data_IF_420370701103
#
_entry.id   IF_420370701103
#
_cell.length_a   1.000
_cell.length_b   1.000
_cell.length_c   1.000
_cell.angle_alpha   90.00
_cell.angle_beta   90.00
_cell.angle_gamma   90.00
#
_symmetry.space_group_name_H-M   'P 1'
#
loop_
_entity.id
_entity.type
_entity.pdbx_description
1 polymer ?
#
# COMPACT_ATOMS: atom_id res chain seq x y z
N UNK A 1 47.03 -33.05 -31.93
CA UNK A 1 46.82 -31.72 -31.51
C UNK A 1 44.61 -32.00 -31.24
N UNK A 2 44.00 -32.18 -30.33
CA UNK A 2 42.46 -32.56 -30.38
C UNK A 2 42.22 -31.10 -29.93
N UNK A 3 41.78 -30.00 -30.53
CA UNK A 3 41.20 -28.97 -29.54
C UNK A 3 39.50 -29.30 -29.96
N UNK A 4 38.87 -29.21 -29.19
CA UNK A 4 37.18 -29.30 -29.05
C UNK A 4 36.71 -28.28 -28.33
N UNK A 5 36.61 -27.06 -28.49
CA UNK A 5 36.42 -26.40 -27.48
C UNK A 5 34.68 -25.98 -27.77
N UNK A 6 33.76 -26.87 -27.11
CA UNK A 6 32.81 -26.73 -26.99
C UNK A 6 32.35 -25.63 -25.93
N UNK A 7 31.83 -24.19 -26.10
CA UNK A 7 31.24 -23.68 -25.23
C UNK A 7 29.60 -23.40 -25.24
N UNK A 8 29.79 -24.04 -24.03
CA UNK A 8 28.03 -24.61 -23.64
C UNK A 8 27.62 -23.25 -22.81
N UNK A 9 26.95 -22.17 -23.35
CA UNK A 9 26.01 -20.88 -22.77
C UNK A 9 25.09 -21.52 -21.93
N UNK A 10 25.42 -21.79 -20.87
CA UNK A 10 23.98 -21.89 -20.12
C UNK A 10 23.18 -20.75 -19.76
N UNK A 11 22.22 -20.62 -20.36
CA UNK A 11 21.34 -19.85 -19.96
C UNK A 11 20.69 -20.38 -18.65
N UNK A 12 20.90 -19.97 -17.42
CA UNK A 12 20.24 -19.78 -16.31
C UNK A 12 18.84 -18.83 -16.36
N UNK A 13 17.82 -19.48 -16.83
CA UNK A 13 16.41 -18.67 -16.82
C UNK A 13 15.67 -18.60 -15.55
N UNK A 14 16.65 -17.49 -14.78
CA UNK A 14 16.03 -17.18 -13.40
C UNK A 14 14.73 -16.71 -13.64
N UNK A 15 13.79 -18.00 -13.25
CA UNK A 15 12.38 -17.74 -13.70
C UNK A 15 12.08 -17.34 -12.00
N UNK A 16 12.38 -16.40 -11.95
CA UNK A 16 11.82 -15.45 -10.56
C UNK A 16 9.92 -15.52 -10.51
N UNK A 17 9.55 -16.55 -9.75
CA UNK A 17 8.11 -17.04 -9.99
C UNK A 17 7.82 -15.38 -9.05
N UNK A 18 6.90 -14.59 -9.72
CA UNK A 18 6.60 -13.92 -9.02
C UNK A 18 5.08 -14.05 -8.12
N UNK A 19 5.43 -14.68 -6.95
CA UNK A 19 4.33 -14.83 -5.98
C UNK A 19 3.32 -14.72 -6.39
N UNK A 20 1.90 -14.89 -6.93
CA UNK A 20 0.91 -14.46 -6.77
C UNK A 20 0.17 -13.92 -5.59
N UNK A 21 0.02 -12.63 -5.30
CA UNK A 21 -0.65 -12.09 -4.27
C UNK A 21 -2.18 -12.88 -4.04
N UNK A 22 -1.96 -13.77 -2.78
CA UNK A 22 -3.25 -14.16 -2.72
C UNK A 22 -4.55 -13.54 -2.50
N UNK A 23 -5.33 -13.61 -3.48
CA UNK A 23 -6.67 -12.35 -3.73
C UNK A 23 -7.22 -12.25 -1.85
N UNK A 24 -7.71 -10.85 -1.64
CA UNK A 24 -8.71 -10.89 -0.54
C UNK A 24 -7.84 -10.73 0.86
N UNK A 25 -6.42 -11.01 0.36
CA UNK A 25 -5.33 -10.99 1.56
C UNK A 25 -5.50 -9.48 2.32
N UNK A 26 -4.46 -9.17 2.85
CA UNK A 26 -3.73 -7.72 3.68
C UNK A 26 -2.93 -7.44 2.25
N UNK A 27 -1.70 -8.56 2.07
CA UNK A 27 -1.12 -8.23 0.88
C UNK A 27 -1.93 -7.57 -0.07
N UNK A 28 -2.73 -8.52 -0.66
CA UNK A 28 -3.50 -7.71 -2.05
C UNK A 28 -4.14 -6.60 -1.63
N UNK A 29 -4.47 -6.18 -0.49
CA UNK A 29 -5.20 -4.87 -0.19
C UNK A 29 -4.04 -3.68 -0.29
N UNK A 30 -2.88 -4.34 -0.30
CA UNK A 30 -1.38 -3.14 -0.37
C UNK A 30 -1.13 -3.29 -1.62
N UNK A 31 -1.21 -3.96 -2.68
CA UNK A 31 -0.72 -3.88 -3.86
C UNK A 31 -1.90 -3.39 -4.77
N UNK A 32 -3.36 -3.48 -4.31
CA UNK A 32 -4.14 -2.37 -5.02
C UNK A 32 -4.29 -0.98 -4.52
N UNK A 33 -3.99 -0.73 -3.48
CA UNK A 33 -3.47 0.55 -2.95
C UNK A 33 -2.31 0.99 -3.90
N UNK A 34 -1.60 0.24 -4.14
CA UNK A 34 -0.10 0.78 -4.79
C UNK A 34 -0.55 0.51 -6.48
N UNK A 35 -1.43 0.45 -7.53
CA UNK A 35 -2.03 0.39 -8.43
C UNK A 35 -2.91 1.82 -8.47
N UNK A 36 -3.35 1.71 -7.18
CA UNK A 36 -4.63 2.98 -8.01
C UNK A 36 -3.70 4.38 -7.52
N UNK A 37 -3.14 4.83 -6.65
CA UNK A 37 -1.99 5.69 -5.85
C UNK A 37 -0.89 5.91 -7.23
N UNK A 38 -0.67 5.39 -8.34
CA UNK A 38 0.61 5.55 -8.89
C UNK A 38 1.74 5.19 -8.09
N UNK A 39 2.80 5.83 -8.83
CA UNK A 39 3.86 4.71 -8.04
C UNK A 39 4.78 5.95 -7.09
N UNK A 40 3.63 6.59 -6.77
CA UNK A 40 4.37 8.20 -5.95
C UNK A 40 4.05 8.21 -4.57
N UNK A 41 3.45 6.90 -3.91
CA UNK A 41 2.96 6.70 -2.30
C UNK A 41 3.94 5.73 -1.63
N UNK A 42 3.49 5.78 -0.74
CA UNK A 42 4.43 4.80 0.60
C UNK A 42 3.16 4.48 1.28
N UNK A 43 3.12 2.90 1.75
CA UNK A 43 2.31 2.34 2.88
C UNK A 43 2.45 3.13 4.17
N UNK A 44 1.80 3.56 4.51
CA UNK A 44 1.78 4.11 6.42
C UNK A 44 1.43 2.43 7.06
N UNK A 45 2.06 1.84 7.02
CA UNK A 45 2.13 0.28 7.65
C UNK A 45 1.32 -0.99 7.01
N UNK A 46 1.10 -1.80 7.65
CA UNK A 46 0.45 -2.80 6.96
C UNK A 46 -0.92 -2.61 7.33
N UNK A 47 -1.90 -3.17 5.73
CA UNK A 47 -3.40 -3.04 5.21
C UNK A 47 -3.99 -3.50 6.61
N UNK A 48 -4.83 -2.91 7.53
CA UNK A 48 -5.47 -3.57 8.17
C UNK A 48 -7.14 -4.32 7.49
N UNK A 49 -7.33 -5.51 7.89
CA UNK A 49 -8.08 -5.98 7.74
C UNK A 49 -9.62 -6.39 8.82
N UNK A 50 -10.84 -6.55 8.57
CA UNK A 50 -12.14 -6.62 9.19
C UNK A 50 -13.02 -7.20 8.63
N UNK A 51 -12.69 -9.16 8.41
CA UNK A 51 -13.70 -9.34 7.70
C UNK A 51 -13.88 -8.90 6.32
N UNK A 52 -14.62 -7.96 5.85
CA UNK A 52 -15.08 -8.29 4.31
C UNK A 52 -14.59 -6.35 4.00
N UNK A 53 -14.18 -5.78 4.97
CA UNK A 53 -13.54 -4.51 4.78
C UNK A 53 -12.25 -4.57 4.97
N UNK A 54 -11.14 -3.62 4.17
CA UNK A 54 -10.03 -3.32 4.70
C UNK A 54 -9.72 -1.57 4.36
N UNK A 55 -8.90 -1.28 5.25
CA UNK A 55 -8.75 -0.23 5.22
C UNK A 55 -6.83 0.09 4.84
N UNK A 56 -6.68 0.66 3.75
CA UNK A 56 -4.75 1.07 3.79
C UNK A 56 -4.78 2.59 4.07
N UNK A 57 -3.92 2.79 5.11
CA UNK A 57 -3.23 4.04 4.91
C UNK A 57 -1.52 4.43 4.24
N UNK A 58 -1.72 5.37 3.66
CA UNK A 58 -0.80 5.77 2.41
C UNK A 58 0.10 6.88 2.57
N UNK A 59 0.72 7.72 2.34
CA UNK A 59 1.35 8.98 1.97
C UNK A 59 1.70 9.23 0.53
N UNK A 60 0.85 10.14 0.10
CA UNK A 60 1.10 10.26 -1.54
C UNK A 60 0.90 12.31 -1.00
N UNK A 61 1.91 12.89 -2.19
CA UNK A 61 2.45 14.04 -2.13
C UNK A 61 2.65 14.95 -1.01
N UNK A 62 3.26 14.54 0.39
CA UNK A 62 2.60 14.74 1.58
C UNK A 62 1.70 15.11 2.24
N UNK A 63 0.66 14.15 2.01
CA UNK A 63 -0.64 13.84 2.66
C UNK A 63 -0.83 12.78 2.87
N UNK A 64 -1.28 12.39 4.20
CA UNK A 64 -1.74 11.25 4.54
C UNK A 64 -3.22 10.26 4.28
N UNK A 65 -3.92 9.42 3.12
CA UNK A 65 -4.66 9.38 2.47
C UNK A 65 -5.35 7.53 2.96
N UNK A 66 -6.48 7.61 3.25
CA UNK A 66 -6.98 6.50 4.04
C UNK A 66 -7.75 5.96 2.62
N UNK A 67 -7.60 4.69 2.01
CA UNK A 67 -8.17 4.17 1.05
C UNK A 67 -9.31 2.88 1.68
N UNK A 68 -10.32 3.44 1.77
CA UNK A 68 -11.48 1.97 2.45
C UNK A 68 -11.49 1.54 1.09
N UNK A 69 -11.82 0.03 1.46
CA UNK A 69 -11.83 -1.58 0.57
C UNK A 69 -12.86 -2.39 1.06
N UNK A 70 -13.62 -2.26 0.22
CA UNK A 70 -14.72 -4.14 0.15
C UNK A 70 -13.95 -5.17 -0.33
N UNK A 71 -14.46 -6.52 0.46
CA UNK A 71 -14.22 -7.38 -0.44
C UNK A 71 -14.57 -7.85 -1.66
N UNK A 72 -14.39 -7.82 -2.62
CA UNK A 72 -15.52 -8.45 -3.95
C UNK A 72 -15.44 -10.43 -4.52
N UNK A 73 -15.80 -10.77 -4.91
CA UNK A 73 -15.94 -12.15 -5.09
C UNK A 73 -15.13 -12.05 -6.56
N UNK A 74 -14.70 -13.27 -6.81
CA UNK A 74 -13.80 -13.44 -7.99
C UNK A 74 -14.41 -13.19 -9.24
N UNK A 75 -15.77 -13.10 -9.42
CA UNK A 75 -16.59 -12.70 -10.32
C UNK A 75 -16.53 -11.74 -11.11
N UNK A 76 -15.89 -10.33 -10.08
CA UNK A 76 -16.00 -9.18 -10.46
C UNK A 76 -14.69 -8.67 -11.47
N UNK A 77 -13.47 -9.20 -12.13
CA UNK A 77 -12.61 -9.31 -12.58
C UNK A 77 -11.42 -8.91 -12.44
N UNK A 78 -10.80 -8.47 -10.83
CA UNK A 78 -10.37 -7.98 -10.55
C UNK A 78 -9.33 -8.62 -9.72
N UNK A 79 -8.34 -9.16 -10.27
CA UNK A 79 -6.87 -10.31 -9.68
C UNK A 79 -7.04 -9.99 -7.79
N UNK A 80 -7.42 -8.62 -7.37
CA UNK A 80 -6.64 -8.67 -6.05
C UNK A 80 -7.67 -8.74 -5.16
N UNK A 81 -9.40 -9.48 -5.44
CA UNK A 81 -10.26 -9.61 -4.89
C UNK A 81 -10.68 -8.25 -3.87
N UNK A 82 -10.35 -6.74 -3.92
CA UNK A 82 -10.58 -5.95 -3.14
C UNK A 82 -11.21 -5.03 -3.89
N UNK A 83 -12.45 -4.18 -3.62
CA UNK A 83 -12.76 -2.76 -4.45
C UNK A 83 -12.56 -1.82 -3.52
N UNK A 84 -12.19 -0.61 -3.87
CA UNK A 84 -11.52 0.81 -3.28
C UNK A 84 -13.45 1.62 -3.45
N UNK A 85 -13.80 1.83 -2.23
CA UNK A 85 -15.17 2.50 -2.10
C UNK A 85 -14.84 4.00 -1.84
N UNK A 86 -14.01 4.44 -1.04
CA UNK A 86 -13.90 5.42 -0.54
C UNK A 86 -11.85 5.92 -0.35
N UNK A 87 -12.12 7.27 -0.55
CA UNK A 87 -10.44 7.54 -0.27
C UNK A 87 -10.76 9.21 0.88
N UNK A 88 -10.13 9.01 1.95
CA UNK A 88 -10.00 10.17 2.49
C UNK A 88 -8.40 10.88 2.71
N UNK A 89 -8.22 11.86 1.99
CA UNK A 89 -6.58 12.82 2.33
C UNK A 89 -6.53 13.91 3.05
N UNK A 90 -5.58 13.65 4.06
CA UNK A 90 -5.63 15.12 5.25
C UNK A 90 -3.95 15.86 4.99
N UNK A 91 -3.81 16.18 5.93
CA UNK A 91 -2.69 16.60 6.49
C UNK A 91 -1.76 15.29 7.29
N UNK A 92 -0.74 15.37 7.54
CA UNK A 92 0.12 13.89 7.78
C UNK A 92 -0.15 14.79 9.72
N UNK A 93 -0.64 13.67 10.11
CA UNK A 93 -0.56 13.54 11.45
C UNK A 93 0.74 13.82 11.85
N UNK A 94 0.96 15.38 12.97
CA UNK A 94 2.16 14.71 13.62
C UNK A 94 1.11 14.22 14.95
N UNK A 95 3.20 14.22 15.76
CA UNK A 95 2.78 13.80 17.24
C UNK A 95 1.72 14.43 18.22
N UNK A 96 1.51 15.79 17.94
CA UNK A 96 1.04 16.70 18.44
C UNK A 96 -0.51 16.74 18.14
N UNK A 97 -0.87 16.14 16.82
CA UNK A 97 -2.13 16.01 16.21
C UNK A 97 -3.33 15.97 17.20
N UNK A 98 -4.52 16.33 17.47
CA UNK A 98 -5.66 16.25 17.70
C UNK A 98 -5.52 16.24 19.79
N UNK A 99 -4.18 16.99 19.93
CA UNK A 99 -4.17 17.66 21.34
C UNK A 99 -4.26 19.16 21.42
N UNK A 100 -4.90 19.88 22.57
CA UNK A 100 -4.55 20.75 23.03
C UNK A 100 -3.42 21.27 23.60
N UNK A 101 -2.93 21.87 22.80
CA UNK A 101 -1.25 22.59 23.53
C UNK A 101 -1.34 24.24 23.37
N UNK A 102 -0.40 24.98 24.57
CA UNK A 102 -0.39 26.09 25.13
C UNK A 102 0.54 26.62 24.18
N UNK A 103 0.15 27.85 23.59
CA UNK A 103 1.15 28.86 22.83
C UNK A 103 1.78 29.28 23.53
N UNK A 104 3.24 30.05 22.82
CA UNK A 104 4.01 31.15 23.09
C UNK A 104 3.53 32.22 24.37
N UNK A 105 2.26 32.09 24.02
CA UNK A 105 1.32 33.43 24.70
C UNK A 105 0.54 32.91 25.82
N UNK A 106 0.66 31.38 25.92
CA UNK A 106 0.39 30.90 27.27
C UNK A 106 -1.51 30.76 26.66
N UNK A 107 -1.78 30.35 25.83
CA UNK A 107 -3.02 30.45 25.63
C UNK A 107 -3.19 29.04 24.70
N UNK A 108 -4.31 28.02 25.15
CA UNK A 108 -4.73 26.99 24.67
C UNK A 108 -5.21 26.99 22.84
N UNK A 109 -4.31 26.41 22.37
CA UNK A 109 -4.50 25.91 20.76
C UNK A 109 -4.84 24.38 21.16
N UNK A 110 -5.89 24.18 19.79
CA UNK A 110 -6.31 22.94 19.05
C UNK A 110 -5.28 22.54 18.24
N UNK A 111 -4.57 21.67 18.31
CA UNK A 111 -4.06 21.10 16.86
C UNK A 111 -4.72 20.16 15.79
N UNK A 112 -5.08 20.43 14.72
CA UNK A 112 -5.40 20.48 13.78
C UNK A 112 -4.63 19.06 13.50
N UNK A 113 -5.80 17.96 12.87
CA UNK A 113 -5.14 16.99 12.68
C UNK A 113 -4.59 17.20 11.13
#
# INVERSE_FOLDING_TARGET
MKSALFITLLMASLSASAKSVESGTSDAAGALAKDYMATQFILVGPPKVDGDQALVTARVFGQQCQLNMVRIGKEAGNSYGWQIFGQICGPIPSAESGKWITDEQGKPQYVQP
#
